data_IF_670084860127
#
_entry.id   IF_670084860127
#
_cell.length_a   1.000
_cell.length_b   1.000
_cell.length_c   1.000
_cell.angle_alpha   90.00
_cell.angle_beta   90.00
_cell.angle_gamma   90.00
#
_symmetry.space_group_name_H-M   'P 1'
#
loop_
_entity.id
_entity.type
_entity.pdbx_description
1 polymer ?
#
# COMPACT_ATOMS: atom_id res chain seq x y z
N UNK A 1 14.84 10.80 13.75
CA UNK A 1 13.13 10.86 13.61
C UNK A 1 12.74 9.86 12.69
N UNK A 2 11.29 9.25 13.07
CA UNK A 2 11.24 8.15 12.22
C UNK A 2 10.15 8.61 10.99
N UNK A 3 10.39 8.50 9.38
CA UNK A 3 10.03 8.23 8.25
C UNK A 3 9.87 6.86 7.65
N UNK A 4 9.00 6.83 6.46
CA UNK A 4 8.98 5.83 5.94
C UNK A 4 8.58 6.23 4.70
N UNK A 5 8.76 4.86 3.50
CA UNK A 5 8.71 5.15 2.19
C UNK A 5 7.39 4.25 1.53
N UNK A 6 5.94 4.67 1.23
CA UNK A 6 5.66 3.04 1.21
C UNK A 6 4.88 3.29 -0.22
N UNK A 7 4.21 1.93 -1.11
CA UNK A 7 3.16 2.50 -2.35
C UNK A 7 1.82 1.27 -1.95
N UNK A 8 1.12 2.10 -2.37
CA UNK A 8 -0.60 1.19 -1.89
C UNK A 8 -1.34 1.02 -2.87
N UNK A 9 -2.18 -0.01 -3.53
CA UNK A 9 -3.50 -0.09 -4.14
C UNK A 9 -4.47 0.46 -3.17
N UNK A 10 -5.75 1.24 -3.57
CA UNK A 10 -6.80 1.25 -2.70
C UNK A 10 -7.80 0.59 -3.50
N UNK A 11 -8.74 -0.06 -3.48
CA UNK A 11 -9.72 -0.94 -4.20
C UNK A 11 -11.24 -1.04 -3.09
N UNK A 12 -12.33 -1.15 -3.30
CA UNK A 12 -13.78 -0.89 -2.95
C UNK A 12 -14.07 -1.96 -2.05
N UNK A 13 -13.54 -3.45 -3.20
CA UNK A 13 -13.57 -4.65 -1.80
C UNK A 13 -12.17 -5.67 -1.03
N UNK A 14 -12.20 -6.06 -0.38
CA UNK A 14 -11.66 -7.36 0.10
C UNK A 14 -11.49 -7.94 -0.85
N UNK A 15 -12.41 -9.05 -1.62
CA UNK A 15 -12.34 -10.34 -2.66
C UNK A 15 -11.33 -9.71 -3.56
N UNK A 16 -11.53 -8.21 -4.38
CA UNK A 16 -10.89 -7.54 -5.28
C UNK A 16 -9.25 -7.16 -4.86
N UNK A 17 -8.88 -7.15 -3.79
CA UNK A 17 -7.88 -6.94 -2.80
C UNK A 17 -7.09 -8.21 -2.91
N UNK A 18 -7.98 -8.85 -2.52
CA UNK A 18 -7.23 -10.35 -2.63
C UNK A 18 -6.66 -10.76 -4.10
N UNK A 19 -7.27 -10.96 -5.09
CA UNK A 19 -7.64 -10.97 -6.47
C UNK A 19 -6.03 -10.62 -7.05
N UNK A 20 -5.88 -9.31 -6.58
CA UNK A 20 -4.67 -7.94 -6.79
C UNK A 20 -3.61 -8.93 -6.20
N UNK A 21 -3.72 -9.03 -5.22
CA UNK A 21 -2.46 -9.36 -4.03
C UNK A 21 -1.54 -10.89 -4.68
N UNK A 22 -2.68 -11.29 -5.60
CA UNK A 22 -2.27 -12.95 -5.39
C UNK A 22 -1.67 -13.04 -7.37
N UNK A 23 -2.06 -11.68 -7.85
CA UNK A 23 -1.48 -11.67 -9.13
C UNK A 23 -0.25 -10.81 -9.07
N UNK A 24 0.43 -10.10 -8.10
CA UNK A 24 1.36 -9.67 -7.86
C UNK A 24 2.28 -10.73 -6.57
N UNK A 25 1.51 -11.65 -5.89
CA UNK A 25 2.57 -12.85 -5.36
C UNK A 25 3.35 -13.44 -6.58
N UNK A 26 1.94 -12.90 -7.82
CA UNK A 26 2.45 -14.65 -8.72
C UNK A 26 3.61 -13.58 -9.72
N UNK A 27 4.24 -12.40 -9.73
CA UNK A 27 4.81 -11.84 -10.63
C UNK A 27 4.31 -10.52 -10.84
N UNK A 28 3.26 -10.42 -11.20
CA UNK A 28 2.74 -8.88 -12.13
C UNK A 28 2.99 -7.68 -11.00
N UNK A 29 3.72 -6.67 -11.69
CA UNK A 29 4.12 -5.54 -11.71
C UNK A 29 3.10 -4.63 -10.42
N UNK A 30 3.96 -4.39 -9.46
CA UNK A 30 2.85 -3.25 -8.65
C UNK A 30 2.22 -2.31 -9.07
N UNK A 31 3.18 -1.64 -9.55
CA UNK A 31 3.03 0.02 -10.23
C UNK A 31 2.15 -0.22 -11.12
N UNK A 32 2.08 -1.31 -12.13
CA UNK A 32 0.73 -1.63 -13.42
C UNK A 32 -0.33 -1.85 -12.67
N UNK A 33 -0.79 -2.22 -11.81
CA UNK A 33 -1.88 -2.73 -10.99
C UNK A 33 -2.01 -1.66 -10.74
N UNK A 34 -1.51 -0.83 -9.88
CA UNK A 34 -1.93 0.15 -9.13
C UNK A 34 -2.44 1.35 -10.16
N UNK A 35 -2.26 1.68 -11.45
CA UNK A 35 -2.28 2.64 -12.37
C UNK A 35 -3.90 1.96 -13.15
N UNK A 36 -4.11 0.75 -12.97
CA UNK A 36 -5.08 -0.12 -13.77
C UNK A 36 -6.33 0.18 -12.61
N UNK A 37 -6.17 -0.47 -11.46
CA UNK A 37 -7.09 -0.65 -10.04
C UNK A 37 -7.27 0.31 -9.08
N UNK A 38 -6.28 0.97 -8.46
CA UNK A 38 -6.62 2.13 -7.66
C UNK A 38 -7.07 3.03 -7.68
N UNK A 39 -8.15 3.03 -6.43
CA UNK A 39 -9.31 4.29 -6.46
C UNK A 39 -8.48 5.67 -5.86
N UNK A 40 -7.08 5.39 -5.31
CA UNK A 40 -6.28 6.46 -4.93
C UNK A 40 -5.42 7.28 -6.27
N UNK A 41 -5.77 8.42 -5.93
CA UNK A 41 -5.25 9.29 -7.83
C UNK A 41 -3.07 8.82 -7.20
N UNK A 42 -2.99 8.54 -6.12
CA UNK A 42 -1.37 8.24 -6.22
C UNK A 42 -1.12 6.88 -6.96
N UNK A 43 -2.48 5.95 -7.73
CA UNK A 43 -2.41 5.41 -8.63
C UNK A 43 -1.86 5.92 -9.92
N UNK A 44 -2.35 6.75 -10.09
CA UNK A 44 -1.20 7.25 -11.79
C UNK A 44 0.08 7.45 -11.36
N UNK A 45 0.67 7.43 -9.87
CA UNK A 45 2.04 7.07 -9.66
C UNK A 45 2.80 5.87 -9.68
N UNK A 46 1.92 4.69 -9.89
CA UNK A 46 2.12 3.53 -9.46
C UNK A 46 1.84 3.08 -7.84
N UNK A 47 1.50 3.95 -7.49
CA UNK A 47 0.57 3.78 -5.69
C UNK A 47 1.61 4.78 -5.05
N UNK A 48 2.69 5.33 -5.42
CA UNK A 48 3.67 5.93 -4.45
C UNK A 48 3.24 7.09 -3.89
N UNK A 49 3.85 7.21 -2.11
CA UNK A 49 3.08 7.85 -1.26
C UNK A 49 4.21 9.23 -1.19
N UNK A 50 5.21 8.50 -1.14
CA UNK A 50 6.52 9.54 -1.11
C UNK A 50 6.69 8.87 0.16
N UNK A 51 7.64 10.05 0.86
CA UNK A 51 8.36 9.89 2.67
C UNK A 51 6.80 10.40 3.30
N UNK A 52 6.99 9.90 4.41
CA UNK A 52 6.17 10.44 5.44
C UNK A 52 6.53 9.70 7.17
N UNK A 53 5.98 11.07 7.76
CA UNK A 53 6.47 10.64 9.19
C UNK A 53 5.27 9.80 9.92
N UNK A 54 5.54 9.42 11.14
CA UNK A 54 4.21 8.40 11.60
C UNK A 54 2.91 9.54 12.47
N UNK A 55 1.89 8.96 11.92
CA UNK A 55 0.97 10.14 12.02
C UNK A 55 0.13 11.01 10.99
N UNK A 56 0.61 10.72 9.67
CA UNK A 56 0.35 11.48 8.71
C UNK A 56 -0.99 10.79 7.98
N UNK A 57 -0.38 9.56 8.26
CA UNK A 57 -1.78 8.29 7.79
C UNK A 57 -2.50 8.04 8.29
N UNK A 58 -4.10 7.10 8.04
CA UNK A 58 -4.76 6.50 9.30
C UNK A 58 -3.85 5.82 9.82
N UNK A 59 -4.45 5.14 11.28
CA UNK A 59 -4.16 4.50 11.88
C UNK A 59 -3.57 3.25 11.55
N UNK A 60 -4.16 2.38 10.41
CA UNK A 60 -4.22 1.13 10.07
C UNK A 60 -2.82 0.79 8.95
N UNK A 61 -2.82 2.24 8.33
CA UNK A 61 -1.79 2.08 7.73
C UNK A 61 -0.43 2.49 8.14
N UNK A 62 -0.64 2.94 8.79
CA UNK A 62 0.24 3.74 9.61
C UNK A 62 1.09 2.67 10.77
N UNK A 63 0.43 1.90 11.17
CA UNK A 63 0.91 0.72 11.54
C UNK A 63 1.44 -0.70 10.74
N UNK A 64 0.98 -0.77 9.69
CA UNK A 64 1.74 -1.38 8.40
C UNK A 64 3.57 -0.90 7.80
N UNK A 65 2.88 0.53 8.24
CA UNK A 65 4.20 1.30 7.47
C UNK A 65 5.32 1.02 8.16
N UNK A 66 4.90 1.03 9.72
CA UNK A 66 6.03 1.72 10.41
C UNK A 66 6.60 0.35 11.57
N UNK A 67 5.83 -0.87 11.43
CA UNK A 67 5.58 -1.82 11.86
C UNK A 67 6.31 -3.18 11.40
N UNK A 68 5.44 -3.75 10.28
CA UNK A 68 5.64 -4.49 8.82
C UNK A 68 6.84 -4.87 8.19
N UNK A 69 7.35 -5.80 7.94
CA UNK A 69 8.11 -6.18 6.95
C UNK A 69 8.20 -5.12 5.36
N UNK A 70 9.58 -4.91 5.17
CA UNK A 70 9.91 -3.80 3.95
C UNK A 70 10.26 -4.72 3.37
N UNK A 71 9.49 -4.65 2.03
CA UNK A 71 9.47 -5.07 0.40
C UNK A 71 8.81 -6.11 0.53
N UNK A 72 7.61 -6.53 1.17
CA UNK A 72 6.67 -7.37 1.37
C UNK A 72 5.42 -6.35 1.05
N UNK A 73 4.59 -7.04 0.27
CA UNK A 73 2.81 -6.58 -0.14
C UNK A 73 2.34 -6.91 0.54
N UNK A 74 1.55 -6.12 2.02
CA UNK A 74 1.08 -6.53 2.76
C UNK A 74 -0.63 -6.57 2.58
N UNK A 75 -1.51 -6.98 3.13
CA UNK A 75 -3.05 -6.71 2.84
C UNK A 75 -3.65 -8.23 2.88
N UNK A 76 -5.29 -7.89 2.73
CA UNK A 76 -6.02 -6.44 2.62
C UNK A 76 -6.10 -5.96 4.28
N UNK A 77 -5.62 -4.65 3.52
CA UNK A 77 -5.53 -3.56 5.19
C UNK A 77 -7.13 -3.08 5.20
N UNK A 78 -8.08 -2.40 5.69
CA UNK A 78 -9.29 -2.18 5.47
C UNK A 78 -8.98 -0.74 6.99
N UNK A 79 -9.48 0.14 5.62
CA UNK A 79 -9.48 1.55 6.32
C UNK A 79 -11.02 1.99 6.31
N UNK A 80 -10.68 3.25 7.00
CA UNK A 80 -12.04 3.97 6.23
C UNK A 80 -12.18 4.61 5.03
N UNK A 81 -11.79 4.01 4.38
CA UNK A 81 -11.37 4.23 2.60
C UNK A 81 -11.37 3.21 1.64
N UNK A 82 -11.19 2.19 2.59
CA UNK A 82 -11.39 0.67 1.69
C UNK A 82 -10.60 -0.32 2.09
N UNK A 83 -10.40 -1.22 1.01
CA UNK A 83 -9.13 -2.00 1.54
C UNK A 83 -7.62 -1.70 0.83
N UNK A 84 -6.76 -2.15 1.15
CA UNK A 84 -5.38 -1.48 0.84
C UNK A 84 -4.51 -2.61 0.39
N UNK A 85 -3.60 -2.62 -0.73
CA UNK A 85 -2.04 -3.22 -0.20
C UNK A 85 -1.47 -2.33 -0.19
N UNK A 86 -0.35 -2.95 0.59
CA UNK A 86 0.51 -1.47 1.32
C UNK A 86 1.83 -2.38 1.27
N UNK A 87 2.90 -1.68 0.67
CA UNK A 87 4.31 -2.09 0.50
C UNK A 87 5.32 -1.13 0.94
N UNK A 88 6.07 -1.31 2.22
CA UNK A 88 6.37 -0.43 2.46
C UNK A 88 8.32 -0.50 1.56
N UNK A 89 8.57 0.28 1.04
CA UNK A 89 9.28 0.43 0.17
C UNK A 89 11.28 0.99 1.32
N UNK A 90 10.77 1.75 2.17
CA UNK A 90 11.64 1.94 3.19
C UNK A 90 11.85 2.89 4.17
N UNK A 91 12.43 2.59 5.19
CA UNK A 91 11.58 3.28 6.70
C UNK A 91 13.39 3.41 7.18
N UNK A 92 13.26 4.64 7.64
CA UNK A 92 13.97 5.16 9.08
C UNK A 92 13.50 5.44 10.22
N UNK A 93 14.69 5.25 10.56
CA UNK A 93 14.59 5.64 12.43
C UNK A 93 14.91 6.60 13.50
#
# INVERSE_FOLDING_TARGET
MSTAQARHILVGSEEECRILKARIDAGADFAEIAKEHSLCPSGAYGGDLGEFSPGQMVKEFNDVCFNEEIGVVHGPVKTTFGYHLIEVTDRTD
#
